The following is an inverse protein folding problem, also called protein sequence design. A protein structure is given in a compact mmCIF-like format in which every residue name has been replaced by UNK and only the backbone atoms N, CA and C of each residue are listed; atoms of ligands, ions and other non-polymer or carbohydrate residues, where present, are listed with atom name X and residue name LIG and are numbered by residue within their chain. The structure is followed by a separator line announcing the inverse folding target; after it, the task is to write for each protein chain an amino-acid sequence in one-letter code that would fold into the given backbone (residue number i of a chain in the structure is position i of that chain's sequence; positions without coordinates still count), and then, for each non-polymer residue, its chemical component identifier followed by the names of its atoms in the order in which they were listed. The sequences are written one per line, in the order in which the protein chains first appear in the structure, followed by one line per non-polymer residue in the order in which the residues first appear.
data_IF_511277227082
#
_entry.id   IF_511277227082
#
_cell.length_a   1.000
_cell.length_b   1.000
_cell.length_c   1.000
_cell.angle_alpha   90.00
_cell.angle_beta   90.00
_cell.angle_gamma   90.00
#
_symmetry.space_group_name_H-M   'P 1'
#
loop_
_entity.id
_entity.type
_entity.pdbx_description
1 polymer ?
#
# COMPACT_ATOMS: atom_id res chain seq x y z
N UNK A 1 22.54 15.45 -1.42
CA UNK A 1 22.24 16.85 -1.71
C UNK A 1 23.08 17.60 -2.35
N UNK A 2 24.12 17.89 -2.42
CA UNK A 2 24.97 18.46 -3.57
C UNK A 2 25.04 17.86 -4.97
N UNK A 3 25.23 16.61 -5.07
CA UNK A 3 24.99 16.01 -6.22
C UNK A 3 23.72 16.21 -7.02
N UNK A 4 22.42 15.80 -6.25
CA UNK A 4 20.93 15.71 -6.46
C UNK A 4 20.86 17.52 -6.82
N UNK A 5 21.17 18.56 -6.29
CA UNK A 5 21.15 20.07 -6.70
C UNK A 5 21.74 20.21 -8.08
N UNK A 6 22.96 19.84 -7.97
CA UNK A 6 23.83 19.69 -9.54
C UNK A 6 23.01 18.83 -10.70
N UNK A 7 22.41 17.93 -10.54
CA UNK A 7 21.61 17.41 -11.56
C UNK A 7 20.18 18.16 -12.12
N UNK A 8 19.55 18.99 -10.53
CA UNK A 8 18.21 19.40 -10.73
C UNK A 8 18.59 21.22 -10.97
N UNK A 9 19.98 21.46 -11.51
CA UNK A 9 20.02 22.65 -11.50
C UNK A 9 19.64 23.84 -10.31
N UNK A 10 19.65 23.59 -8.93
CA UNK A 10 19.40 24.40 -8.22
C UNK A 10 20.36 24.49 -6.81
N UNK A 11 20.46 25.40 -6.02
CA UNK A 11 21.45 25.21 -4.43
C UNK A 11 20.70 24.03 -3.65
N UNK A 12 21.86 23.78 -2.99
CA UNK A 12 21.82 22.52 -2.40
C UNK A 12 21.12 23.12 -0.67
N UNK A 13 21.22 24.58 -0.55
CA UNK A 13 20.59 25.25 0.22
C UNK A 13 18.77 25.70 0.04
N UNK A 14 18.26 25.13 -1.07
CA UNK A 14 17.04 25.30 -1.33
C UNK A 14 16.07 24.12 -1.23
N UNK A 15 17.10 22.69 -1.55
CA UNK A 15 16.26 21.47 -1.28
C UNK A 15 16.61 21.64 0.19
N UNK A 16 17.38 22.48 1.03
CA UNK A 16 17.37 21.96 2.19
C UNK A 16 16.29 22.73 3.53
N UNK A 17 15.77 23.57 2.27
CA UNK A 17 14.70 24.71 3.00
C UNK A 17 13.51 23.74 2.67
N UNK A 18 12.87 23.30 1.27
CA UNK A 18 11.87 22.65 1.25
C UNK A 18 11.80 21.23 1.58
N UNK A 19 12.69 20.58 1.72
CA UNK A 19 12.76 19.39 2.17
C UNK A 19 14.07 18.62 3.23
N UNK A 20 14.18 19.68 4.23
CA UNK A 20 15.32 19.09 5.28
C UNK A 20 16.26 18.80 4.60
N UNK A 21 16.35 17.56 5.43
CA UNK A 21 17.41 16.51 5.32
C UNK A 21 17.24 15.61 3.51
N UNK A 22 18.24 14.81 3.62
CA UNK A 22 18.23 13.81 2.59
C UNK A 22 17.42 12.63 2.07
N UNK A 23 17.12 12.34 3.73
CA UNK A 23 15.98 11.23 3.59
C UNK A 23 14.56 11.68 3.98
N UNK A 24 14.33 12.77 3.93
CA UNK A 24 12.87 13.30 3.80
C UNK A 24 12.57 13.61 2.31
N UNK A 25 13.80 13.80 2.02
CA UNK A 25 13.69 14.22 0.18
C UNK A 25 13.38 13.09 -0.62
N UNK A 26 14.24 12.29 -0.11
CA UNK A 26 13.91 10.68 -0.51
C UNK A 26 12.59 10.32 -0.53
N UNK A 27 11.99 10.31 1.04
CA UNK A 27 10.45 10.03 0.87
C UNK A 27 9.97 10.60 0.20
N UNK A 28 10.09 12.04 0.08
CA UNK A 28 8.91 12.84 -1.12
C UNK A 28 9.25 12.28 -1.79
N UNK A 29 10.35 12.07 -2.47
CA UNK A 29 10.69 11.60 -4.30
C UNK A 29 9.96 10.56 -4.20
N UNK A 30 9.49 9.63 -3.06
CA UNK A 30 9.43 8.09 -3.62
C UNK A 30 7.55 8.30 -3.47
N UNK A 31 6.92 9.48 -3.45
CA UNK A 31 5.50 9.47 -2.91
C UNK A 31 5.04 9.02 -4.01
N UNK A 32 3.89 8.33 -3.75
CA UNK A 32 3.19 7.56 -5.04
C UNK A 32 2.45 8.88 -5.60
N UNK A 33 2.36 8.54 -6.93
CA UNK A 33 1.45 9.74 -8.01
C UNK A 33 -0.21 9.64 -8.03
N UNK A 34 -0.51 7.79 -7.59
CA UNK A 34 -1.25 7.61 -7.58
C UNK A 34 -2.27 7.55 -6.55
N UNK A 35 -3.80 7.60 -6.86
CA UNK A 35 -4.41 7.22 -5.26
C UNK A 35 -5.49 6.59 -5.72
N UNK A 36 -4.92 5.46 -4.73
CA UNK A 36 -5.55 4.40 -4.48
C UNK A 36 -6.78 3.76 -4.17
N UNK A 37 -7.76 5.55 -3.41
CA UNK A 37 -9.02 5.13 -3.31
C UNK A 37 -10.07 5.79 -4.04
N UNK A 38 -9.39 6.13 -5.28
CA UNK A 38 -9.92 6.20 -6.68
C UNK A 38 -9.82 4.90 -7.43
N UNK A 39 -9.56 3.85 -7.11
CA UNK A 39 -9.88 2.16 -7.45
C UNK A 39 -11.02 1.79 -7.54
N UNK A 40 -11.02 1.82 -6.07
CA UNK A 40 -12.50 1.31 -5.15
C UNK A 40 -13.27 2.13 -4.94
N UNK A 41 -13.45 3.77 -4.85
CA UNK A 41 -14.46 4.89 -5.16
C UNK A 41 -15.75 4.48 -6.01
N UNK A 42 -15.15 3.83 -7.37
CA UNK A 42 -16.43 3.77 -8.55
C UNK A 42 -16.63 2.83 -8.62
N UNK A 43 -16.11 1.42 -8.00
CA UNK A 43 -16.61 0.52 -8.99
C UNK A 43 -17.11 -0.76 -7.39
N UNK A 44 -17.95 -0.72 -6.67
CA UNK A 44 -18.48 -1.64 -5.30
C UNK A 44 -17.67 -3.01 -5.56
N UNK A 45 -17.11 -3.76 -4.66
CA UNK A 45 -16.93 -5.09 -4.30
C UNK A 45 -18.29 -5.78 -4.47
N UNK A 46 -17.89 -7.62 -4.88
CA UNK A 46 -18.81 -8.35 -4.54
C UNK A 46 -18.90 -8.36 -3.19
N UNK A 47 -20.67 -8.09 -2.93
CA UNK A 47 -20.76 -8.01 -1.73
C UNK A 47 -21.04 -9.52 -0.99
N UNK A 48 -21.30 -10.16 -1.63
CA UNK A 48 -20.73 -11.68 -1.33
C UNK A 48 -19.71 -12.80 -0.76
N UNK A 49 -18.63 -11.59 -1.53
CA UNK A 49 -17.04 -12.37 -1.45
C UNK A 49 -16.10 -11.09 -1.50
N UNK A 50 -15.94 -10.28 -0.37
CA UNK A 50 -15.77 -9.06 -1.16
C UNK A 50 -13.94 -8.77 -0.82
N UNK A 51 -14.02 -9.90 -0.24
CA UNK A 51 -12.09 -10.07 0.25
C UNK A 51 -11.65 -10.43 -1.02
N UNK A 52 -12.31 -11.65 -1.92
CA UNK A 52 -11.52 -11.82 -3.52
C UNK A 52 -10.89 -10.59 -4.21
N UNK A 53 -11.96 -10.15 -4.46
CA UNK A 53 -12.49 -8.85 -5.42
C UNK A 53 -11.12 -7.75 -4.89
N UNK A 54 -11.25 -7.35 -3.29
CA UNK A 54 -10.32 -6.59 -2.76
C UNK A 54 -9.16 -6.68 -3.26
N UNK A 55 -8.79 -7.95 -2.51
CA UNK A 55 -7.22 -8.60 -3.03
C UNK A 55 -7.18 -8.44 -4.37
N UNK A 56 -7.60 -8.72 -5.73
CA UNK A 56 -7.44 -8.90 -6.68
C UNK A 56 -7.14 -7.57 -7.42
N UNK A 57 -7.88 -6.52 -6.83
CA UNK A 57 -7.85 -5.03 -7.78
C UNK A 57 -6.44 -4.70 -6.73
N UNK A 58 -6.00 -4.89 -5.72
CA UNK A 58 -4.89 -4.15 -4.79
C UNK A 58 -3.76 -4.57 -5.57
N UNK A 59 -3.56 -6.09 -5.76
CA UNK A 59 -2.63 -6.49 -6.51
C UNK A 59 -2.26 -5.88 -7.92
N UNK A 60 -3.44 -5.87 -8.96
CA UNK A 60 -3.36 -5.13 -9.82
C UNK A 60 -2.68 -3.68 -9.83
N UNK A 61 -3.44 -3.57 -9.12
CA UNK A 61 -2.54 -1.58 -8.83
C UNK A 61 -1.12 -1.68 -8.87
N UNK A 62 -1.07 -2.72 -7.98
CA UNK A 62 0.65 -2.66 -7.56
C UNK A 62 1.41 -3.60 -8.74
N UNK A 63 0.97 -4.06 -9.88
CA UNK A 63 1.59 -4.60 -10.93
C UNK A 63 1.02 -3.30 -12.45
N UNK A 64 0.21 -2.52 -11.93
CA UNK A 64 -0.25 -1.73 -13.54
C UNK A 64 1.27 -0.89 -13.93
N UNK A 65 1.68 -0.40 -12.93
CA UNK A 65 2.90 0.56 -13.28
C UNK A 65 4.15 -0.25 -12.38
N UNK A 66 4.94 -0.49 -13.23
CA UNK A 66 6.51 -1.32 -11.96
C UNK A 66 7.06 -0.28 -11.69
N UNK A 67 7.31 1.46 -12.47
CA UNK A 67 8.12 2.34 -11.78
C UNK A 67 7.20 2.65 -10.07
N UNK A 68 6.49 2.36 -10.44
CA UNK A 68 5.56 3.04 -9.08
C UNK A 68 5.62 1.88 -7.94
N UNK A 69 5.39 0.70 -8.51
CA UNK A 69 5.80 -0.55 -7.73
C UNK A 69 7.19 -0.13 -7.03
N UNK A 70 8.34 0.12 -7.89
CA UNK A 70 9.38 0.12 -7.10
C UNK A 70 9.70 0.94 -6.57
N UNK A 71 8.89 2.27 -6.53
CA UNK A 71 9.05 3.57 -5.62
C UNK A 71 8.70 2.88 -4.54
N UNK A 72 7.28 2.07 -3.87
CA UNK A 72 6.79 1.63 -3.26
C UNK A 72 7.28 0.73 -2.49
N UNK A 73 8.23 -0.20 -3.00
CA UNK A 73 9.13 -1.37 -2.17
C UNK A 73 10.25 -0.75 -1.42
N UNK A 74 10.66 0.67 -2.34
CA UNK A 74 11.73 1.73 -1.82
C UNK A 74 10.92 1.72 -0.20
N UNK A 75 9.66 2.85 -0.60
CA UNK A 75 9.10 3.14 0.97
C UNK A 75 8.94 2.21 2.15
N UNK A 76 8.31 0.84 1.58
CA UNK A 76 8.35 0.01 2.57
C UNK A 76 9.66 -0.44 3.28
N UNK A 77 10.65 -0.69 2.79
CA UNK A 77 12.02 -1.05 3.89
C UNK A 77 12.64 0.23 3.96
N UNK A 78 12.40 1.24 3.64
CA UNK A 78 12.42 2.89 4.69
C UNK A 78 11.70 2.64 5.80
N UNK A 79 9.91 2.60 5.94
CA UNK A 79 9.39 2.35 6.80
C UNK A 79 9.96 1.57 7.96
N UNK A 80 10.63 0.72 7.73
CA UNK A 80 11.14 -0.30 8.73
C UNK A 80 11.76 0.07 9.84
N UNK A 81 12.31 0.92 9.26
CA UNK A 81 13.38 1.78 10.36
C UNK A 81 12.95 3.38 10.81
N UNK A 82 12.06 3.78 9.99
CA UNK A 82 11.54 4.61 10.26
C UNK A 82 10.05 5.14 10.79
N UNK A 83 10.15 5.72 11.44
CA UNK A 83 8.99 5.81 12.52
C UNK A 83 7.92 7.00 11.94
N UNK A 84 8.17 7.83 11.32
CA UNK A 84 7.26 8.76 10.52
C UNK A 84 6.35 7.85 8.63
N UNK A 85 7.67 7.41 8.43
CA UNK A 85 7.50 6.69 7.19
C UNK A 85 6.50 5.22 7.47
N UNK A 86 6.96 4.96 8.07
CA UNK A 86 5.87 3.47 8.80
C UNK A 86 4.57 4.19 9.43
N UNK A 87 4.37 5.29 10.03
CA UNK A 87 3.00 5.95 10.46
C UNK A 87 2.01 6.55 9.01
N UNK A 88 2.75 7.02 8.39
CA UNK A 88 2.16 7.44 7.04
C UNK A 88 1.63 6.45 6.08
N UNK A 89 2.60 4.93 6.00
CA UNK A 89 2.72 4.00 5.04
C UNK A 89 1.50 3.20 5.80
N UNK A 90 1.47 3.05 7.05
CA UNK A 90 -0.33 2.09 7.56
C UNK A 90 -1.11 3.09 7.48
N UNK A 91 -1.54 4.42 7.73
CA UNK A 91 -2.25 5.35 7.92
C UNK A 91 -3.07 5.18 6.07
N UNK A 92 -2.03 5.23 5.08
CA UNK A 92 -2.41 4.96 3.85
C UNK A 92 -3.28 3.93 3.29
N UNK A 93 -2.94 2.72 3.80
CA UNK A 93 -3.25 1.17 3.74
C UNK A 93 -4.58 1.21 4.64
N UNK A 94 -4.82 2.08 5.93
CA UNK A 94 -5.86 1.94 6.24
C UNK A 94 -6.99 2.68 5.37
N UNK A 95 -6.63 3.41 5.15
CA UNK A 95 -7.23 4.76 4.13
C UNK A 95 -8.10 3.97 2.95
N UNK A 96 -7.26 3.21 2.39
CA UNK A 96 -7.90 2.45 1.19
C UNK A 96 -8.68 1.43 1.92
N UNK A 97 -8.67 0.63 2.76
CA UNK A 97 -9.75 -0.30 3.35
C UNK A 97 -10.51 0.69 3.99
N UNK A 98 -10.78 1.47 4.29
CA UNK A 98 -11.49 2.26 4.54
C UNK A 98 -12.68 2.53 3.86
N UNK A 99 -11.99 2.98 2.25
CA UNK A 99 -12.99 3.81 1.17
C UNK A 99 -13.22 2.31 0.50
N UNK A 100 -12.56 1.21 0.81
CA UNK A 100 -12.85 -0.09 -0.35
C UNK A 100 -13.85 -1.03 0.37
N UNK A 101 -14.22 -1.04 2.10
CA UNK A 101 -14.69 -1.73 2.87
C UNK A 101 -15.65 -1.36 4.19
N UNK A 102 -15.38 0.24 4.19
CA UNK A 102 -16.10 1.04 4.95
C UNK A 102 -17.52 0.25 5.34
N UNK A 103 -18.29 0.43 4.39
CA UNK A 103 -19.70 -0.02 4.10
C UNK A 103 -20.17 -1.51 3.98
N UNK A 104 -19.41 -2.31 4.11
CA UNK A 104 -19.32 -3.91 4.50
C UNK A 104 -18.76 -4.66 5.53
N UNK A 105 -17.88 -3.68 6.23
CA UNK A 105 -17.53 -4.62 7.70
C UNK A 105 -18.44 -3.94 8.71
N UNK A 106 -18.45 -5.09 9.06
CA UNK A 106 -19.33 -5.12 10.36
C UNK A 106 -19.01 -3.83 11.49
N UNK A 107 -20.53 -3.08 11.94
CA UNK A 107 -20.03 -2.19 12.84
C UNK A 107 -19.46 -2.16 13.83
N UNK A 108 -19.21 -3.26 14.37
CA UNK A 108 -18.28 -3.94 15.50
C UNK A 108 -17.25 -3.61 15.82
N UNK A 109 -16.95 -2.44 16.43
CA UNK A 109 -14.80 -2.46 16.34
C UNK A 109 -14.26 -2.22 14.64
N UNK A 110 -15.22 -1.26 13.40
CA UNK A 110 -15.21 -1.58 12.41
C UNK A 110 -13.56 -0.79 12.29
N UNK A 111 -12.85 -0.42 13.28
CA UNK A 111 -11.38 0.61 12.92
C UNK A 111 -10.40 0.04 12.94
N UNK A 112 -10.66 -1.40 14.05
CA UNK A 112 -9.38 -2.40 14.24
C UNK A 112 -9.60 -3.62 13.04
N UNK A 113 -10.90 -3.48 12.95
CA UNK A 113 -10.83 -4.57 11.79
C UNK A 113 -10.36 -4.21 10.29
N UNK A 114 -10.49 -2.96 10.45
CA UNK A 114 -10.22 -2.35 8.69
C UNK A 114 -8.16 -2.56 8.84
N UNK A 115 -7.67 -1.66 10.08
CA UNK A 115 -6.38 -2.11 10.81
C UNK A 115 -5.95 -3.57 10.24
N UNK A 116 -6.56 -4.64 10.54
CA UNK A 116 -6.36 -5.80 10.22
C UNK A 116 -6.14 -6.31 9.06
N UNK A 117 -7.10 -5.69 7.94
CA UNK A 117 -7.25 -6.16 6.88
C UNK A 117 -6.26 -5.30 6.44
N UNK A 118 -5.94 -4.14 6.58
CA UNK A 118 -4.60 -3.30 5.93
C UNK A 118 -2.86 -4.08 6.49
N UNK A 119 -3.15 -4.99 7.62
CA UNK A 119 -2.11 -5.69 8.09
C UNK A 119 -1.73 -6.77 6.97
N UNK A 120 -2.91 -7.72 6.75
CA UNK A 120 -2.94 -8.55 5.97
C UNK A 120 -2.53 -8.24 4.43
N UNK A 121 -2.99 -7.06 4.15
CA UNK A 121 -2.27 -6.79 2.49
C UNK A 121 -1.04 -6.73 2.46
N UNK A 122 -0.22 -5.49 3.81
CA UNK A 122 1.04 -5.54 4.25
C UNK A 122 1.71 -6.37 3.76
N UNK A 123 1.50 -7.60 4.52
CA UNK A 123 1.66 -8.47 4.67
C UNK A 123 2.15 -9.53 3.32
N UNK A 124 0.64 -9.74 2.74
CA UNK A 124 1.23 -10.42 1.34
C UNK A 124 2.04 -9.31 0.10
N UNK A 125 1.69 -7.87 0.23
CA UNK A 125 2.80 -7.63 -0.98
C UNK A 125 4.25 -7.18 0.17
N UNK A 126 4.70 -7.89 0.96
CA UNK A 126 5.68 -7.43 1.62
C UNK A 126 6.72 -8.86 0.85
N UNK A 127 5.68 -9.79 1.35
CA UNK A 127 6.40 -11.45 0.86
C UNK A 127 6.17 -11.76 -0.77
N UNK A 128 5.25 -10.67 -1.56
CA UNK A 128 5.71 -11.15 -3.06
C UNK A 128 6.25 -9.86 -3.85
N UNK A 129 6.67 -8.94 -3.23
CA UNK A 129 7.41 -8.01 -4.02
C UNK A 129 8.59 -7.42 -2.80
N UNK A 130 8.86 -7.85 -1.81
CA UNK A 130 10.10 -6.97 -1.09
C UNK A 130 10.89 -8.54 -0.53
N UNK A 131 10.43 -9.61 0.07
CA UNK A 131 10.89 -10.57 0.37
C UNK A 131 11.12 -11.98 -1.21
N UNK A 132 10.28 -11.11 -1.87
CA UNK A 132 9.86 -12.68 -3.13
C UNK A 132 9.74 -14.00 -3.08
N UNK A 133 9.70 -14.52 -2.07
CA UNK A 133 9.09 -16.02 -1.32
C UNK A 133 8.45 -16.09 -2.90
N UNK A 134 9.16 -17.52 -3.36
CA UNK A 134 8.38 -18.07 -5.13
C UNK A 134 7.31 -18.39 -4.52
N UNK A 135 6.78 -18.95 -3.38
CA UNK A 135 5.53 -19.58 -3.35
C UNK A 135 4.34 -18.69 -3.33
N UNK A 136 4.77 -17.20 -3.18
CA UNK A 136 3.56 -16.55 -3.22
C UNK A 136 3.97 -15.30 -4.40
N UNK A 137 5.54 -15.32 -4.84
CA UNK A 137 5.79 -14.19 -6.32
C UNK A 137 5.42 -15.13 -7.32
N UNK A 138 5.63 -16.33 -7.46
CA UNK A 138 4.98 -16.65 -8.62
C UNK A 138 3.71 -17.26 -9.27
N UNK A 139 3.04 -16.81 -8.14
CA UNK A 139 1.49 -17.77 -7.72
C UNK A 139 0.79 -16.31 -8.60
N UNK A 140 -0.02 -16.34 -9.28
CA UNK A 140 -1.41 -15.35 -10.00
C UNK A 140 -2.01 -14.94 -8.85
N UNK A 141 -2.42 -13.81 -9.45
CA UNK A 141 -3.30 -12.36 -8.55
C UNK A 141 -4.68 -13.18 -7.98
N UNK A 142 -5.26 -13.91 -9.11
CA UNK A 142 -6.10 -14.79 -8.72
C UNK A 142 -5.71 -16.35 -7.70
N UNK A 143 -4.99 -16.86 -7.67
CA UNK A 143 -4.54 -18.20 -6.70
C UNK A 143 -4.19 -17.22 -5.31
N UNK A 144 -3.93 -16.19 -5.34
CA UNK A 144 -3.57 -15.14 -4.49
C UNK A 144 -5.08 -14.63 -3.48
N UNK A 145 -6.00 -14.08 -4.42
CA UNK A 145 -6.92 -13.90 -3.91
C UNK A 145 -8.17 -14.66 -3.56
N UNK A 146 -7.88 -16.37 -4.31
CA UNK A 146 -8.75 -17.01 -3.73
C UNK A 146 -8.12 -17.73 -1.59
N UNK A 147 -6.75 -17.48 -2.10
CA UNK A 147 -5.87 -17.92 -0.72
C UNK A 147 -5.97 -16.64 0.16
N UNK A 148 -6.61 -15.06 -0.14
CA UNK A 148 -6.21 -14.50 0.89
C UNK A 148 -7.45 -13.80 1.45
N UNK A 149 -8.59 -13.98 -0.02
CA UNK A 149 -10.03 -13.16 0.19
C UNK A 149 -10.62 -13.95 1.14
N UNK A 150 -10.61 -14.98 1.51
CA UNK A 150 -11.58 -15.54 2.93
C UNK A 150 -10.96 -15.10 4.08
N UNK A 151 -9.62 -14.93 4.16
CA UNK A 151 -9.23 -14.48 5.26
C UNK A 151 -9.35 -12.88 5.60
N UNK A 152 -9.46 -12.16 4.41
CA UNK A 152 -10.35 -10.32 4.40
C UNK A 152 -11.48 -10.64 4.61
N UNK A 153 -12.48 -11.78 4.58
CA UNK A 153 -13.62 -11.86 4.36
C UNK A 153 -14.37 -11.80 6.14
N UNK A 154 -13.63 -12.80 6.87
CA UNK A 154 -12.91 -12.74 7.75
C UNK A 154 -12.79 -11.98 9.43
N UNK A 155 -11.79 -11.26 8.68
CA UNK A 155 -11.66 -9.94 9.36
C UNK A 155 -12.63 -8.82 9.33
N UNK A 156 -13.61 -9.10 8.39
CA UNK A 156 -14.53 -8.09 8.12
C UNK A 156 -16.01 -8.02 8.35
N UNK A 157 -15.88 -9.76 8.84
CA UNK A 157 -17.31 -10.59 9.86
C UNK A 157 -18.19 -10.57 9.00
N UNK A 158 -17.53 -11.15 7.82
CA UNK A 158 -18.45 -11.54 6.49
C UNK A 158 -18.15 -12.73 6.26
N UNK A 159 -18.91 -14.18 7.08
CA UNK A 159 -18.69 -15.42 7.28
C UNK A 159 -19.43 -16.56 7.39
#
# INVERSE_FOLDING_TARGET
MRAIAGRAGVDAALIHHYFGNKRALTVEALRPDVDPTAVFRDTPLDAAHPGRDFVRRALHLWDDDAAQRQRAIALLRIALTDEQVSERMVSFYVGVAHVALGDIVEADDRDRRLVLVAGQMLSLVTMRYVFRRPEIADATVDELAEDVGPLIDRLLGVG
#
